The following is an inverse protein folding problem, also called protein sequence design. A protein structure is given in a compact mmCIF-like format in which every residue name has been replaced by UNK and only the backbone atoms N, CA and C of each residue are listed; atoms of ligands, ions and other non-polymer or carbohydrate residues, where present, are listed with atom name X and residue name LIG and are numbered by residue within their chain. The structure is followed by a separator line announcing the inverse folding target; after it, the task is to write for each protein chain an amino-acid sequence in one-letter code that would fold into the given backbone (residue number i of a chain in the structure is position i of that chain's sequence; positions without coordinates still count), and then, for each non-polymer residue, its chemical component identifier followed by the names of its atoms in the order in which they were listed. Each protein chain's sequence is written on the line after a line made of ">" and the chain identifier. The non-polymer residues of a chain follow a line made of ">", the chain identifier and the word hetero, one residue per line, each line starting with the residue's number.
data_IF_464265499169
#
_entry.id   IF_464265499169
#
_cell.length_a   1.000
_cell.length_b   1.000
_cell.length_c   1.000
_cell.angle_alpha   90.00
_cell.angle_beta   90.00
_cell.angle_gamma   90.00
#
_symmetry.space_group_name_H-M   'P 1'
#
loop_
_entity.id
_entity.type
_entity.pdbx_description
1 polymer ?
#
# COMPACT_ATOMS: atom_id res chain seq x y z
N UNK A 1 5.80 -13.71 20.42
CA UNK A 1 6.31 -13.12 20.84
C UNK A 1 6.21 -11.80 20.25
N UNK A 2 5.70 -10.35 19.85
CA UNK A 2 5.43 -9.08 19.19
C UNK A 2 7.07 -8.67 19.20
N UNK A 3 6.63 -8.61 17.73
CA UNK A 3 8.22 -8.25 17.18
C UNK A 3 8.06 -6.50 17.52
N UNK A 4 9.03 -6.06 18.37
CA UNK A 4 9.61 -4.96 18.40
C UNK A 4 11.14 -4.39 18.01
N UNK A 5 11.10 -3.05 18.21
CA UNK A 5 12.16 -2.46 17.86
C UNK A 5 12.33 -1.26 19.19
N UNK A 6 13.63 -1.06 19.91
CA UNK A 6 13.73 -0.27 20.92
C UNK A 6 14.36 0.85 20.38
N UNK A 7 13.70 2.08 20.82
CA UNK A 7 14.98 3.42 20.12
C UNK A 7 14.75 3.81 21.81
N UNK A 8 16.04 4.92 21.90
CA UNK A 8 16.94 4.81 23.41
C UNK A 8 17.22 5.89 23.08
N UNK A 9 16.86 7.22 23.89
CA UNK A 9 17.40 8.54 24.15
C UNK A 9 18.51 8.54 24.95
N UNK A 10 19.93 8.34 24.27
CA UNK A 10 21.22 8.25 24.86
C UNK A 10 21.50 9.87 25.80
N UNK A 11 21.19 10.43 25.54
CA UNK A 11 21.11 11.70 26.24
C UNK A 11 20.00 11.69 27.92
N UNK A 12 18.93 11.04 27.69
CA UNK A 12 17.70 10.86 29.15
C UNK A 12 17.73 9.78 29.42
N UNK A 13 18.21 8.50 28.72
CA UNK A 13 18.07 7.41 28.77
C UNK A 13 16.43 6.78 28.72
N UNK A 14 15.95 7.61 28.41
CA UNK A 14 14.40 7.11 28.13
C UNK A 14 14.50 6.21 26.83
N UNK A 15 13.49 5.16 27.00
CA UNK A 15 13.50 3.74 25.88
C UNK A 15 12.03 4.45 25.71
N UNK A 16 11.41 3.67 24.06
CA UNK A 16 10.41 2.91 23.60
C UNK A 16 10.54 2.15 23.21
N UNK A 17 9.67 1.44 23.07
CA UNK A 17 9.07 0.25 22.60
C UNK A 17 8.41 0.68 21.04
N UNK A 18 8.89 0.30 20.01
CA UNK A 18 7.95 0.50 18.82
C UNK A 18 7.83 -0.34 18.36
N UNK A 19 6.18 -1.11 17.66
CA UNK A 19 5.79 -2.15 17.10
C UNK A 19 6.48 -2.61 15.99
N UNK A 20 6.53 -3.40 15.12
CA UNK A 20 7.43 -3.61 13.87
C UNK A 20 6.16 -4.16 13.08
N UNK A 21 5.80 -3.97 11.86
CA UNK A 21 4.40 -4.58 11.19
C UNK A 21 4.72 -5.21 10.02
N UNK A 22 4.57 -6.19 9.66
CA UNK A 22 4.70 -7.09 8.45
C UNK A 22 3.93 -6.84 7.52
N UNK A 23 4.45 -6.95 6.34
CA UNK A 23 3.38 -6.66 5.08
C UNK A 23 2.88 -7.98 4.24
N UNK A 24 1.95 -8.60 3.66
CA UNK A 24 2.45 -9.35 2.86
C UNK A 24 3.11 -9.69 1.91
N UNK A 25 3.81 -8.53 1.00
CA UNK A 25 5.01 -8.21 0.35
C UNK A 25 5.80 -7.42 0.97
N UNK A 26 7.19 -6.64 0.47
CA UNK A 26 7.83 -5.60 1.14
C UNK A 26 8.49 -5.97 2.57
N UNK A 27 9.44 -4.49 2.94
CA UNK A 27 9.92 -5.04 4.09
C UNK A 27 9.38 -4.57 5.05
N UNK A 28 9.33 -4.86 6.73
CA UNK A 28 8.63 -4.78 7.65
C UNK A 28 9.30 -3.25 7.96
N UNK A 29 7.62 -2.78 8.70
CA UNK A 29 7.85 -1.02 9.31
C UNK A 29 7.74 -0.97 10.62
N UNK A 30 8.54 -0.26 10.82
CA UNK A 30 8.43 0.47 12.02
C UNK A 30 7.60 1.65 12.51
N UNK A 31 6.41 0.79 13.83
CA UNK A 31 5.48 2.25 14.02
C UNK A 31 6.17 3.05 14.70
N UNK A 32 6.59 4.43 14.17
CA UNK A 32 6.93 5.78 15.31
C UNK A 32 6.21 6.65 15.47
N UNK A 33 5.12 5.95 15.86
CA UNK A 33 3.99 7.58 15.55
C UNK A 33 3.67 7.66 17.69
N UNK A 34 4.50 6.95 17.82
CA UNK A 34 4.36 7.21 19.76
C UNK A 34 6.28 7.93 19.65
N UNK A 35 6.67 8.41 18.79
CA UNK A 35 8.04 9.17 19.20
C UNK A 35 7.81 10.05 19.57
N UNK A 36 6.99 11.61 19.22
CA UNK A 36 7.03 12.53 19.30
C UNK A 36 6.63 12.86 20.80
N UNK A 37 5.34 11.86 20.92
CA UNK A 37 4.76 12.01 22.56
C UNK A 37 5.38 11.31 23.81
N UNK A 38 6.24 10.86 23.08
CA UNK A 38 6.91 10.01 24.53
C UNK A 38 8.84 10.26 24.46
N UNK A 39 9.40 10.16 23.70
CA UNK A 39 10.52 11.18 23.33
C UNK A 39 10.72 12.65 23.01
N UNK A 40 9.18 13.30 22.50
CA UNK A 40 9.35 14.88 22.45
C UNK A 40 9.95 15.40 20.67
N UNK A 41 10.44 13.98 20.09
CA UNK A 41 11.36 14.02 18.80
C UNK A 41 10.40 13.99 17.88
N UNK A 42 11.09 14.26 16.07
CA UNK A 42 10.60 14.08 15.24
C UNK A 42 11.57 13.45 14.52
N UNK A 43 11.16 12.52 13.31
CA UNK A 43 11.91 12.14 12.70
C UNK A 43 12.40 12.90 11.35
N UNK A 44 12.83 13.01 10.51
CA UNK A 44 13.83 13.52 9.54
C UNK A 44 13.70 12.87 8.07
N UNK A 45 12.80 12.94 7.59
CA UNK A 45 13.06 11.61 5.65
C UNK A 45 12.63 12.61 4.42
N UNK A 46 13.53 13.45 4.31
CA UNK A 46 13.38 14.65 2.92
C UNK A 46 12.90 13.43 1.93
N UNK A 47 11.51 13.46 1.16
CA UNK A 47 11.01 13.05 0.31
C UNK A 47 10.14 11.86 1.04
N UNK A 48 10.26 11.50 2.17
CA UNK A 48 9.99 9.99 2.57
C UNK A 48 10.33 8.73 1.66
N UNK A 49 11.76 8.48 1.51
CA UNK A 49 12.01 7.72 1.34
C UNK A 49 12.07 6.48 2.23
N UNK A 50 12.34 6.53 3.03
CA UNK A 50 12.19 5.55 4.64
C UNK A 50 10.91 5.66 5.32
N UNK A 51 9.83 6.37 4.80
CA UNK A 51 8.64 6.67 5.69
C UNK A 51 7.31 5.96 4.96
N UNK A 52 7.03 4.77 5.39
CA UNK A 52 5.70 4.07 4.99
C UNK A 52 4.41 5.30 5.35
N UNK A 53 3.59 5.54 4.17
CA UNK A 53 3.16 6.85 5.04
C UNK A 53 1.40 5.97 5.21
N UNK A 54 1.35 5.37 4.65
CA UNK A 54 0.11 4.08 4.54
C UNK A 54 0.03 2.53 4.32
N UNK A 55 -1.10 1.99 4.64
CA UNK A 55 -1.16 0.89 4.42
C UNK A 55 -1.94 0.18 3.07
N UNK A 56 -1.38 -0.13 1.99
CA UNK A 56 -2.08 -0.50 0.57
C UNK A 56 -2.13 -1.89 0.37
N UNK A 57 -3.72 -2.40 -0.04
CA UNK A 57 -3.74 -3.63 -0.90
C UNK A 57 -3.77 -3.23 -2.39
N UNK A 58 -4.05 -2.26 -3.22
CA UNK A 58 -3.85 -1.78 -4.59
C UNK A 58 -2.50 -2.53 -5.53
N UNK A 59 -1.39 -1.62 -4.69
CA UNK A 59 -0.24 -2.19 -5.74
C UNK A 59 0.82 -2.37 -4.83
N UNK A 60 1.54 -3.45 -5.53
CA UNK A 60 3.24 -3.66 -4.70
C UNK A 60 4.00 -3.39 -5.83
N UNK A 61 5.23 -2.92 -5.78
CA UNK A 61 6.30 -2.90 -6.61
C UNK A 61 7.77 -3.15 -6.08
N UNK A 62 8.53 -3.94 -6.70
CA UNK A 62 9.72 -4.49 -5.86
C UNK A 62 10.59 -4.17 -7.45
N UNK A 63 11.16 -3.18 -7.89
CA UNK A 63 12.23 -2.57 -8.69
C UNK A 63 13.68 -3.18 -8.78
N UNK A 64 13.88 -3.78 -7.79
CA UNK A 64 14.83 -4.73 -8.14
C UNK A 64 14.76 -6.10 -8.71
N UNK A 65 13.67 -6.84 -8.40
CA UNK A 65 13.16 -7.56 -9.15
C UNK A 65 12.37 -7.43 -10.68
N UNK A 66 11.82 -6.44 -10.40
CA UNK A 66 11.40 -6.40 -11.84
C UNK A 66 9.51 -6.38 -11.94
N UNK A 67 9.15 -6.46 -10.73
CA UNK A 67 7.76 -7.50 -10.07
C UNK A 67 6.96 -5.73 -9.96
N UNK A 68 5.79 -6.05 -10.52
CA UNK A 68 4.90 -4.89 -10.48
C UNK A 68 3.39 -6.00 -10.31
N UNK A 69 2.44 -5.84 -9.30
CA UNK A 69 1.41 -6.17 -9.24
C UNK A 69 0.42 -5.47 -8.86
N UNK A 70 -0.81 -5.61 -9.48
CA UNK A 70 -2.39 -4.60 -9.09
C UNK A 70 -3.10 -5.81 -8.48
N UNK A 71 -3.19 -5.96 -7.04
CA UNK A 71 -4.46 -6.71 -6.50
C UNK A 71 -3.67 -8.27 -6.11
N UNK A 72 -2.26 -8.13 -6.46
CA UNK A 72 -1.63 -9.34 -6.40
C UNK A 72 -1.31 -10.20 -7.90
N UNK A 73 -2.02 -9.73 -8.81
CA UNK A 73 -1.34 -9.83 -10.14
C UNK A 73 -0.53 -9.39 -10.85
N UNK A 74 0.59 -10.02 -11.49
CA UNK A 74 1.60 -9.18 -12.17
C UNK A 74 1.18 -8.99 -13.29
N UNK A 75 1.78 -7.83 -13.82
CA UNK A 75 0.88 -6.44 -14.51
C UNK A 75 1.21 -6.76 -16.06
N UNK A 76 2.10 -8.08 -16.54
CA UNK A 76 2.37 -8.50 -17.37
C UNK A 76 0.87 -9.53 -18.27
N UNK A 77 0.53 -10.57 -16.77
CA UNK A 77 -0.96 -11.35 -16.80
C UNK A 77 -2.13 -10.37 -17.09
N UNK A 78 -2.05 -8.92 -16.39
CA UNK A 78 -3.06 -8.36 -16.87
C UNK A 78 -3.16 -7.76 -18.27
N UNK A 79 -1.95 -7.41 -18.70
CA UNK A 79 -1.86 -6.74 -20.06
C UNK A 79 -2.01 -7.21 -21.11
N UNK A 80 -2.15 -9.00 -20.86
CA UNK A 80 -2.21 -10.22 -21.76
C UNK A 80 -3.91 -10.43 -21.72
N UNK A 81 -4.24 -10.79 -20.55
CA UNK A 81 -5.70 -10.99 -20.32
C UNK A 81 -6.18 -10.36 -19.85
N UNK A 82 -6.61 -9.38 -19.41
CA UNK A 82 -7.52 -8.22 -19.17
C UNK A 82 -7.61 -7.39 -20.27
N UNK A 83 -8.99 -6.29 -20.11
CA UNK A 83 -9.13 -5.04 -20.67
C UNK A 83 -8.58 -4.03 -19.64
N UNK A 84 -8.59 -2.86 -20.08
CA UNK A 84 -8.52 -1.44 -19.12
C UNK A 84 -9.52 -1.63 -18.36
N UNK A 85 -10.98 -1.57 -18.77
CA UNK A 85 -12.16 -1.23 -17.86
C UNK A 85 -12.13 -2.70 -16.79
N UNK A 86 -11.22 -3.56 -17.08
CA UNK A 86 -11.48 -4.75 -15.91
C UNK A 86 -10.20 -4.31 -15.13
N UNK A 87 -9.48 -4.17 -15.39
CA UNK A 87 -8.29 -3.18 -14.37
C UNK A 87 -8.75 -2.45 -13.05
N UNK A 88 -9.48 -1.81 -14.38
CA UNK A 88 -10.63 -0.53 -13.07
C UNK A 88 -11.43 -1.10 -12.27
N UNK A 89 -11.93 -1.97 -12.51
CA UNK A 89 -12.70 -2.77 -11.66
C UNK A 89 -12.11 -3.36 -10.68
N UNK A 90 -10.91 -3.82 -11.21
CA UNK A 90 -9.78 -4.75 -10.10
C UNK A 90 -9.75 -4.02 -8.87
N UNK A 91 -8.79 -2.86 -9.13
CA UNK A 91 -8.29 -1.55 -9.01
C UNK A 91 -9.45 -1.04 -8.03
N UNK A 92 -10.61 -0.78 -8.09
CA UNK A 92 -11.51 -0.09 -7.20
C UNK A 92 -12.30 -0.81 -6.18
N UNK A 93 -13.01 -2.53 -6.77
CA UNK A 93 -13.31 -3.39 -5.99
C UNK A 93 -12.51 -4.55 -5.52
N UNK A 94 -11.42 -4.73 -5.89
CA UNK A 94 -10.57 -5.26 -5.11
C UNK A 94 -10.51 -7.03 -5.95
N UNK A 95 -11.23 -7.47 -6.83
CA UNK A 95 -11.15 -8.12 -7.55
C UNK A 95 -11.53 -8.40 -8.82
N UNK A 96 -11.24 -9.49 -10.01
CA UNK A 96 -11.84 -9.04 -11.17
C UNK A 96 -12.94 -9.72 -11.41
N UNK A 97 -14.16 -8.40 -12.37
CA UNK A 97 -15.47 -8.78 -12.23
C UNK A 97 -15.98 -10.31 -12.87
N UNK A 98 -17.24 -10.57 -12.56
CA UNK A 98 -17.94 -11.68 -13.41
C UNK A 98 -18.01 -11.10 -14.58
N UNK A 99 -18.77 -11.48 -15.73
CA UNK A 99 -19.43 -10.81 -16.58
C UNK A 99 -20.34 -10.24 -16.43
N UNK A 100 -21.69 -10.29 -15.21
CA UNK A 100 -22.09 -9.94 -15.01
C UNK A 100 -22.04 -8.04 -14.20
N UNK A 101 -21.17 -8.15 -13.15
CA UNK A 101 -20.62 -7.09 -13.15
C UNK A 101 -19.78 -6.06 -14.22
N UNK A 102 -18.79 -6.79 -14.92
CA UNK A 102 -18.23 -5.98 -15.89
C UNK A 102 -19.63 -5.83 -16.71
N UNK A 103 -20.36 -5.94 -17.31
CA UNK A 103 -21.89 -5.66 -17.65
C UNK A 103 -22.40 -4.11 -17.24
N UNK A 104 -22.07 -4.47 -16.28
CA UNK A 104 -23.17 -3.28 -15.21
C UNK A 104 -22.11 -2.11 -15.26
N UNK A 105 -21.08 -2.27 -15.11
CA UNK A 105 -19.93 -1.69 -14.82
C UNK A 105 -19.88 -0.78 -16.05
N UNK A 106 -19.76 -2.15 -17.40
CA UNK A 106 -19.47 -0.84 -18.39
C UNK A 106 -20.70 -0.19 -18.53
N UNK A 107 -22.14 -0.18 -18.18
CA UNK A 107 -23.17 0.77 -18.15
C UNK A 107 -23.11 1.61 -17.73
N UNK A 108 -22.54 1.38 -16.22
CA UNK A 108 -22.70 3.15 -15.75
C UNK A 108 -21.49 3.77 -15.70
N UNK A 109 -20.24 3.27 -16.68
CA UNK A 109 -19.36 3.87 -16.79
C UNK A 109 -20.00 5.05 -18.47
N UNK A 110 -20.45 4.26 -19.48
CA UNK A 110 -21.36 4.99 -20.19
C UNK A 110 -22.45 5.66 -20.07
N UNK A 111 -22.89 5.60 -18.85
CA UNK A 111 -24.23 6.58 -18.59
C UNK A 111 -23.45 8.05 -18.04
N UNK A 112 -22.34 7.58 -17.56
CA UNK A 112 -21.54 8.77 -16.80
C UNK A 112 -21.01 9.59 -17.80
N UNK A 113 -20.32 9.51 -19.00
CA UNK A 113 -19.67 9.75 -20.01
C UNK A 113 -20.48 10.85 -20.78
N UNK A 114 -21.54 11.10 -20.30
CA UNK A 114 -22.49 12.07 -20.93
C UNK A 114 -21.94 13.35 -20.53
N UNK A 115 -21.26 13.94 -21.31
CA UNK A 115 -20.99 15.30 -20.61
C UNK A 115 -22.03 16.55 -21.27
N UNK A 116 -22.79 16.99 -20.56
CA UNK A 116 -23.47 17.91 -20.58
C UNK A 116 -22.69 19.29 -21.23
#
# INVERSE_FOLDING_TARGET
>A
MSHTVTITDNKTGKQIECPVHEGTYGDPVIDASALNKELGMFTIDPGYGITASCRSSITYLDGEKGVLLHRGYPIEQLAEKSSYLEVCYLLLYGELPTEIEFTQFRADLNKRNLVH
#
